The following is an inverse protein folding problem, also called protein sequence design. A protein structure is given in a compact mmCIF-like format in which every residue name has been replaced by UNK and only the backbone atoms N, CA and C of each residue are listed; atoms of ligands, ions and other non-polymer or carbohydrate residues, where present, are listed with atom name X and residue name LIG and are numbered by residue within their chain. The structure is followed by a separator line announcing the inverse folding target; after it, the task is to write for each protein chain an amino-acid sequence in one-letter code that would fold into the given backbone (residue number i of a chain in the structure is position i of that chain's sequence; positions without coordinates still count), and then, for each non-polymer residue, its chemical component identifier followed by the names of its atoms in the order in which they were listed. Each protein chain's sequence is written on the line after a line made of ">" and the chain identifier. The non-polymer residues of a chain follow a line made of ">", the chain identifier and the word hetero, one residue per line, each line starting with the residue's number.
data_IF_323779710014
#
_entry.id   IF_323779710014
#
_cell.length_a   1.000
_cell.length_b   1.000
_cell.length_c   1.000
_cell.angle_alpha   90.00
_cell.angle_beta   90.00
_cell.angle_gamma   90.00
#
_symmetry.space_group_name_H-M   'P 1'
#
loop_
_entity.id
_entity.type
_entity.pdbx_description
1 polymer ?
#
# COMPACT_ATOMS: atom_id res chain seq x y z
N UNK A 1 -7.40 -19.14 -4.87
CA UNK A 1 -6.39 -18.91 -4.67
C UNK A 1 -5.80 -17.36 -4.54
N UNK A 2 -5.02 -17.38 -3.36
CA UNK A 2 -4.05 -16.22 -3.09
C UNK A 2 -2.28 -16.28 -3.47
N UNK A 3 -1.72 -15.38 -3.51
CA UNK A 3 -0.53 -15.11 -3.77
C UNK A 3 -0.24 -13.86 -3.03
N UNK A 4 0.86 -13.84 -2.09
CA UNK A 4 1.32 -12.83 -1.26
C UNK A 4 3.02 -12.88 -2.21
N UNK A 5 2.89 -11.46 -3.08
CA UNK A 5 4.26 -11.24 -4.01
C UNK A 5 5.24 -10.51 -3.35
N UNK A 6 6.68 -11.08 -3.17
CA UNK A 6 7.17 -10.46 -2.46
C UNK A 6 8.47 -9.47 -3.53
N UNK A 7 7.58 -8.37 -3.26
CA UNK A 7 8.49 -7.27 -4.06
C UNK A 7 9.61 -7.16 -3.22
N UNK A 8 10.57 -6.40 -4.50
CA UNK A 8 12.38 -6.43 -4.00
C UNK A 8 12.34 -5.13 -3.38
N UNK A 9 11.79 -3.66 -3.09
CA UNK A 9 11.95 -2.53 -2.31
C UNK A 9 13.78 -2.24 -3.30
N UNK A 10 13.74 -2.52 -4.58
CA UNK A 10 14.39 -1.69 -4.60
C UNK A 10 14.72 -0.29 -5.80
N UNK A 11 13.32 -0.63 -6.79
CA UNK A 11 12.80 0.52 -7.52
C UNK A 11 11.39 0.03 -7.17
N UNK A 12 10.47 1.21 -8.20
CA UNK A 12 9.34 1.06 -8.83
C UNK A 12 9.31 -0.10 -9.15
N UNK A 13 9.82 0.38 -10.58
CA UNK A 13 9.91 -0.39 -11.45
C UNK A 13 10.32 -1.99 -11.54
N UNK A 14 11.33 -2.53 -10.54
CA UNK A 14 10.93 -3.84 -10.03
C UNK A 14 10.05 -4.43 -9.48
N UNK A 15 9.66 -3.53 -8.33
CA UNK A 15 8.82 -4.22 -7.49
C UNK A 15 7.09 -4.35 -8.61
N UNK A 16 7.09 -3.43 -9.76
CA UNK A 16 5.89 -3.26 -11.25
C UNK A 16 6.23 -4.58 -11.24
N UNK A 17 7.67 -4.82 -12.09
CA UNK A 17 8.03 -6.36 -12.81
C UNK A 17 7.60 -7.79 -11.96
N UNK A 18 8.31 -7.78 -10.87
CA UNK A 18 8.19 -8.76 -9.80
C UNK A 18 6.28 -9.22 -9.66
N UNK A 19 5.60 -7.89 -9.79
CA UNK A 19 4.31 -7.83 -9.75
C UNK A 19 3.70 -8.14 -10.57
N UNK A 20 4.09 -7.67 -11.98
CA UNK A 20 3.72 -8.43 -13.39
C UNK A 20 3.43 -9.63 -13.46
N UNK A 21 5.10 -10.19 -13.15
CA UNK A 21 4.99 -11.75 -13.20
C UNK A 21 4.40 -12.83 -12.55
N UNK A 22 3.91 -12.24 -11.19
CA UNK A 22 3.19 -12.95 -9.98
C UNK A 22 1.86 -13.06 -11.06
N UNK A 23 0.87 -11.84 -11.51
CA UNK A 23 -0.67 -11.87 -12.20
C UNK A 23 -0.23 -12.71 -13.56
N UNK A 24 0.99 -12.63 -14.19
CA UNK A 24 0.99 -13.52 -15.26
C UNK A 24 0.97 -14.99 -15.26
N UNK A 25 1.61 -15.44 -13.77
CA UNK A 25 1.19 -16.61 -12.97
C UNK A 25 0.12 -17.43 -12.96
N UNK A 26 -1.06 -16.66 -12.88
CA UNK A 26 -2.06 -16.62 -12.14
C UNK A 26 -3.42 -16.66 -12.96
N UNK A 27 -3.95 -17.83 -13.37
CA UNK A 27 -5.50 -17.71 -14.41
C UNK A 27 -6.38 -17.74 -13.74
N UNK A 28 -7.37 -17.00 -14.40
CA UNK A 28 -8.66 -16.77 -13.95
C UNK A 28 -8.71 -14.95 -13.90
N UNK A 29 -9.96 -14.87 -13.61
CA UNK A 29 -10.00 -13.54 -12.61
C UNK A 29 -9.34 -12.84 -11.88
N UNK A 30 -8.48 -11.86 -11.45
CA UNK A 30 -7.64 -11.59 -10.72
C UNK A 30 -8.07 -10.18 -9.71
N UNK A 31 -8.44 -10.07 -8.69
CA UNK A 31 -8.18 -8.67 -7.81
C UNK A 31 -6.61 -8.82 -7.13
N UNK A 32 -6.17 -7.39 -7.34
CA UNK A 32 -4.87 -6.69 -6.63
C UNK A 32 -5.25 -6.03 -5.37
N UNK A 33 -4.39 -6.64 -4.05
CA UNK A 33 -4.06 -5.84 -2.92
C UNK A 33 -3.28 -5.10 -2.93
N UNK A 34 -3.48 -4.15 -2.47
CA UNK A 34 -2.12 -3.43 -1.69
C UNK A 34 -2.26 -2.60 -0.57
N UNK A 35 -1.39 -2.62 0.20
CA UNK A 35 -1.09 -2.15 1.56
C UNK A 35 0.17 -1.15 1.33
N UNK A 36 -0.13 -0.47 1.85
CA UNK A 36 0.83 0.77 1.95
C UNK A 36 1.35 1.81 0.74
N UNK A 37 2.85 1.55 0.67
CA UNK A 37 3.60 1.67 -0.46
C UNK A 37 3.07 0.95 -1.91
N UNK A 38 2.41 -0.51 -1.49
CA UNK A 38 2.11 -1.41 -2.75
C UNK A 38 0.97 -0.80 -3.30
N UNK A 39 0.04 -0.09 -2.65
CA UNK A 39 -0.60 0.76 -3.86
C UNK A 39 -0.39 1.61 -4.73
N UNK A 40 0.69 1.92 -4.67
CA UNK A 40 1.80 2.73 -6.00
C UNK A 40 1.92 1.38 -7.09
N UNK A 41 2.49 0.15 -6.43
CA UNK A 41 3.01 -0.85 -7.30
C UNK A 41 1.48 -1.42 -7.94
N UNK A 42 0.91 -1.62 -7.01
CA UNK A 42 -0.98 -2.15 -8.08
C UNK A 42 -1.54 -1.38 -8.79
N UNK A 43 -1.54 -0.05 -8.66
CA UNK A 43 -1.68 1.17 -9.51
C UNK A 43 -1.14 0.78 -11.23
N UNK A 44 0.22 0.83 -10.66
CA UNK A 44 1.13 0.26 -12.04
C UNK A 44 1.14 -0.96 -12.88
N UNK A 45 1.02 -1.79 -11.85
CA UNK A 45 1.45 -3.47 -12.44
C UNK A 45 -0.11 -3.74 -13.13
N UNK A 46 -1.21 -3.32 -12.85
CA UNK A 46 -2.19 -3.51 -12.96
C UNK A 46 -2.96 -3.13 -14.53
N UNK A 47 -1.74 -2.13 -15.38
CA UNK A 47 -2.21 -1.40 -16.50
C UNK A 47 -2.02 -2.05 -17.06
N UNK A 48 -3.17 -2.33 -18.23
CA UNK A 48 -3.70 -3.25 -19.43
C UNK A 48 -3.26 -4.38 -19.32
N UNK A 49 -3.68 -5.15 -18.25
CA UNK A 49 -3.98 -6.55 -17.80
C UNK A 49 -5.14 -7.03 -17.97
N UNK A 50 -5.23 -8.00 -18.73
CA UNK A 50 -6.97 -8.72 -19.27
C UNK A 50 -7.33 -9.90 -18.20
N UNK A 51 -6.82 -9.75 -17.88
CA UNK A 51 -7.30 -10.75 -16.26
C UNK A 51 -7.67 -9.82 -14.68
N UNK A 52 -7.25 -8.71 -14.82
CA UNK A 52 -7.48 -8.07 -13.60
C UNK A 52 -9.07 -7.28 -13.88
N UNK A 53 -9.87 -7.58 -12.78
CA UNK A 53 -11.06 -7.37 -12.48
C UNK A 53 -11.30 -6.55 -11.52
N UNK A 54 -10.39 -5.78 -10.61
CA UNK A 54 -10.41 -5.17 -9.32
C UNK A 54 -9.25 -4.73 -8.49
N UNK A 55 -9.00 -3.54 -8.17
CA UNK A 55 -8.23 -3.37 -7.30
C UNK A 55 -8.62 -2.88 -6.08
N UNK A 56 -8.05 -3.49 -4.49
CA UNK A 56 -7.75 -3.28 -3.33
C UNK A 56 -7.05 -2.31 -3.03
N UNK A 57 -7.53 -0.86 -2.15
CA UNK A 57 -6.38 -0.37 -1.35
C UNK A 57 -6.50 -0.55 0.39
N UNK A 58 -5.64 -1.27 0.94
CA UNK A 58 -5.59 -0.80 2.27
C UNK A 58 -4.44 -0.27 3.11
N UNK A 59 -5.05 1.23 3.51
CA UNK A 59 -3.91 2.20 4.27
C UNK A 59 -3.30 2.49 3.23
N UNK A 60 -3.29 3.16 1.86
CA UNK A 60 -2.16 2.72 0.52
C UNK A 60 -2.78 3.72 -0.60
N UNK A 61 -1.30 3.96 -1.05
CA UNK A 61 -0.71 5.44 -2.25
C UNK A 61 -1.82 4.54 -3.41
N UNK A 62 -2.67 5.90 -3.69
CA UNK A 62 -3.18 5.44 -5.30
C UNK A 62 -2.90 6.47 -6.46
N UNK A 63 -1.83 6.74 -6.27
CA UNK A 63 -1.38 7.42 -7.76
C UNK A 63 -2.40 7.45 -9.16
N UNK A 64 -2.27 9.26 -9.22
CA UNK A 64 -2.30 9.38 -10.64
C UNK A 64 -1.16 9.89 -11.46
N UNK A 65 -1.21 9.20 -12.75
CA UNK A 65 -0.01 9.25 -13.88
C UNK A 65 0.89 10.71 -13.57
N UNK A 66 1.88 10.17 -13.55
CA UNK A 66 3.04 11.47 -13.14
C UNK A 66 3.51 11.68 -11.19
N UNK A 67 2.34 11.13 -10.73
CA UNK A 67 2.69 11.79 -9.55
C UNK A 67 3.61 10.32 -8.29
N UNK A 68 4.67 11.05 -7.92
CA UNK A 68 5.37 10.18 -7.27
C UNK A 68 4.59 10.02 -5.79
N UNK A 69 5.27 8.80 -4.74
CA UNK A 69 4.56 8.66 -3.62
C UNK A 69 5.10 10.49 -2.83
N UNK A 70 6.48 10.97 -2.53
CA UNK A 70 6.85 12.02 -2.22
C UNK A 70 5.64 13.04 -2.46
N UNK A 71 5.42 13.05 -3.82
CA UNK A 71 4.51 14.46 -4.80
C UNK A 71 3.07 14.23 -3.62
N UNK A 72 3.13 12.72 -3.39
CA UNK A 72 1.22 12.74 -2.96
C UNK A 72 1.49 13.04 -1.45
N UNK A 73 2.47 12.91 -0.24
CA UNK A 73 2.91 12.96 0.60
C UNK A 73 2.74 14.27 0.85
N UNK A 74 3.64 15.14 0.21
CA UNK A 74 3.66 16.20 -0.13
C UNK A 74 2.62 17.28 0.14
N UNK A 75 1.26 17.13 -0.06
CA UNK A 75 0.22 17.61 -0.25
C UNK A 75 -0.95 17.82 0.83
N UNK A 76 -0.57 17.11 2.14
CA UNK A 76 -0.91 17.09 3.39
C UNK A 76 -0.24 17.25 4.41
N UNK A 77 -0.17 17.52 5.71
CA UNK A 77 0.41 17.63 7.00
C UNK A 77 1.50 16.11 7.22
N UNK A 78 2.64 16.27 7.00
CA UNK A 78 3.16 15.28 7.21
C UNK A 78 3.11 14.31 8.62
N UNK A 79 2.85 12.92 7.96
CA UNK A 79 2.47 12.23 9.03
C UNK A 79 3.74 11.68 10.21
N UNK A 80 3.35 11.64 11.78
CA UNK A 80 4.62 11.47 12.63
C UNK A 80 5.60 10.60 12.36
N UNK A 81 5.49 9.31 11.45
CA UNK A 81 6.50 7.98 10.85
C UNK A 81 7.17 8.86 10.10
N UNK A 82 6.99 10.06 9.35
CA UNK A 82 8.21 10.96 8.46
C UNK A 82 9.15 11.15 9.40
N UNK A 83 9.20 11.68 10.66
CA UNK A 83 10.50 11.74 11.37
C UNK A 83 11.76 10.84 12.04
N UNK A 84 11.09 9.36 11.52
CA UNK A 84 11.66 8.10 11.98
C UNK A 84 11.61 7.32 11.39
N UNK A 85 12.12 8.12 9.75
CA UNK A 85 12.51 7.38 8.44
C UNK A 85 14.20 7.71 8.71
N UNK A 86 15.06 6.10 9.14
CA UNK A 86 16.33 6.31 9.01
C UNK A 86 16.89 5.57 8.00
N UNK A 87 18.83 5.46 8.14
CA UNK A 87 19.19 4.70 7.59
C UNK A 87 18.86 2.96 7.72
N UNK A 88 19.14 2.42 7.30
CA UNK A 88 19.26 0.83 7.15
C UNK A 88 20.33 0.66 7.42
N UNK A 89 20.73 -0.82 7.48
CA UNK A 89 22.07 -1.97 7.57
C UNK A 89 22.83 -1.88 6.21
N UNK A 90 21.26 -2.10 5.27
CA UNK A 90 21.71 -2.11 3.96
C UNK A 90 22.40 -0.96 2.85
N UNK A 91 23.43 -0.31 2.37
CA UNK A 91 24.09 0.87 2.04
C UNK A 91 22.98 0.92 1.17
N UNK A 92 22.72 2.84 1.24
CA UNK A 92 21.88 3.43 0.18
C UNK A 92 20.23 3.10 0.65
N UNK A 93 19.92 1.99 1.43
CA UNK A 93 18.48 1.68 1.76
C UNK A 93 17.82 2.33 3.64
N UNK A 94 16.60 2.42 3.59
CA UNK A 94 16.08 3.19 4.60
C UNK A 94 15.06 2.26 4.71
N UNK A 95 14.61 2.41 6.11
CA UNK A 95 13.29 1.73 7.10
C UNK A 95 12.61 2.88 8.16
N UNK A 96 11.87 2.33 8.59
CA UNK A 96 11.61 3.20 9.98
C UNK A 96 12.22 2.69 11.17
N UNK A 97 12.94 3.50 11.90
CA UNK A 97 13.50 3.10 13.04
C UNK A 97 12.94 2.27 14.10
N UNK A 98 13.49 1.42 14.36
CA UNK A 98 12.61 0.13 15.30
C UNK A 98 11.45 0.57 16.59
N UNK A 99 12.45 1.73 17.01
CA UNK A 99 11.50 1.79 18.17
C UNK A 99 10.06 2.97 17.94
N UNK A 100 10.23 3.46 16.90
CA UNK A 100 9.21 4.31 16.64
C UNK A 100 8.15 3.58 15.36
N UNK A 101 8.35 2.67 15.45
CA UNK A 101 7.22 1.58 14.43
C UNK A 101 6.05 1.40 15.04
N UNK A 102 6.42 0.66 16.84
CA UNK A 102 4.92 0.22 17.14
C UNK A 102 3.73 1.69 17.61
N UNK A 103 4.73 2.82 17.99
CA UNK A 103 3.89 4.07 18.29
C UNK A 103 3.06 4.85 16.93
N UNK A 104 3.61 4.62 15.79
CA UNK A 104 3.51 5.43 14.35
C UNK A 104 2.95 4.24 12.89
N UNK A 105 3.31 3.29 13.52
CA UNK A 105 2.54 2.52 12.06
C UNK A 105 2.27 1.15 12.84
N UNK A 106 1.84 0.84 14.19
CA UNK A 106 1.05 -0.09 14.27
C UNK A 106 0.62 -0.19 15.70
N UNK A 107 -0.02 0.87 16.02
CA UNK A 107 -0.32 1.49 17.83
C UNK A 107 -1.53 0.39 18.15
N UNK A 108 -1.97 -0.37 17.36
CA UNK A 108 -3.55 -0.85 17.97
C UNK A 108 -3.24 -2.73 18.33
N UNK A 109 -2.28 -2.84 17.90
CA UNK A 109 -1.86 -4.28 18.78
C UNK A 109 -1.11 -4.96 19.67
N UNK A 110 -0.76 -5.64 20.59
CA UNK A 110 -0.31 -5.89 21.53
C UNK A 110 1.16 -5.66 20.74
N UNK A 111 2.14 -5.15 21.64
CA UNK A 111 3.51 -4.36 21.87
C UNK A 111 4.07 -5.58 21.36
N UNK A 112 4.24 -7.12 22.04
CA UNK A 112 5.21 -8.21 21.43
C UNK A 112 5.23 -8.11 19.77
N UNK A 113 3.79 -8.21 19.61
CA UNK A 113 3.67 -8.48 18.02
C UNK A 113 3.97 -7.42 17.12
N UNK A 114 4.16 -5.70 17.65
CA UNK A 114 4.72 -4.38 17.37
C UNK A 114 5.77 -4.86 16.67
N UNK A 115 6.56 -4.92 18.11
CA UNK A 115 8.13 -5.34 18.19
C UNK A 115 8.35 -6.44 17.13
N UNK A 116 8.02 -7.47 16.53
CA UNK A 116 8.02 -8.60 15.49
C UNK A 116 8.46 -7.84 14.58
N UNK A 117 7.40 -7.20 14.42
CA UNK A 117 7.30 -6.66 12.73
C UNK A 117 8.08 -5.45 12.77
N UNK A 118 8.51 -4.94 13.79
CA UNK A 118 9.32 -3.40 13.56
C UNK A 118 10.50 -4.02 13.80
N UNK A 119 10.90 -5.45 13.60
CA UNK A 119 12.77 -5.54 13.37
C UNK A 119 12.26 -6.69 12.28
N UNK A 120 11.81 -7.03 11.63
CA UNK A 120 10.85 -8.15 10.43
C UNK A 120 10.83 -6.78 8.93
N UNK A 121 11.36 -5.97 9.43
CA UNK A 121 11.14 -4.57 8.14
C UNK A 121 12.19 -5.03 7.50
N UNK A 122 11.98 -5.16 5.80
CA UNK A 122 12.87 -5.32 4.68
C UNK A 122 13.20 -3.74 4.49
N UNK A 123 14.29 -2.80 4.73
CA UNK A 123 14.66 -1.73 4.15
C UNK A 123 14.42 -1.71 2.84
N UNK A 124 14.03 -0.47 2.31
CA UNK A 124 13.63 0.21 1.15
C UNK A 124 14.62 1.22 0.00
N UNK A 125 14.64 1.31 -1.06
CA UNK A 125 15.25 2.11 -1.68
C UNK A 125 14.49 3.50 -1.64
N UNK A 126 15.43 4.60 -1.96
CA UNK A 126 14.31 6.05 -1.87
C UNK A 126 14.23 6.17 -3.19
N UNK A 127 14.82 5.67 -4.03
CA UNK A 127 14.00 5.55 -5.74
C UNK A 127 12.48 4.68 -5.35
N UNK A 128 12.07 3.93 -5.16
CA UNK A 128 10.53 3.57 -4.93
C UNK A 128 9.85 4.35 -4.31
N UNK A 129 10.43 5.64 -3.70
CA UNK A 129 9.17 6.92 -3.30
C UNK A 129 9.25 8.06 -4.29
N UNK A 130 10.28 8.06 -5.08
CA UNK A 130 10.70 9.53 -5.29
C UNK A 130 10.60 9.11 -7.41
N UNK A 131 9.97 7.81 -7.44
CA UNK A 131 9.83 7.65 -9.06
C UNK A 131 7.89 7.93 -9.52
N UNK A 132 7.86 8.49 -10.54
CA UNK A 132 6.88 8.99 -11.03
C UNK A 132 5.75 7.71 -11.59
N UNK A 133 4.80 7.94 -11.13
CA UNK A 133 3.75 6.57 -11.30
C UNK A 133 3.40 6.57 -13.03
N UNK A 134 3.25 5.25 -13.70
CA UNK A 134 2.68 5.54 -15.18
C UNK A 134 1.11 5.87 -14.98
N UNK A 135 0.64 5.53 -16.01
CA UNK A 135 -0.67 5.15 -16.38
C UNK A 135 -1.39 4.22 -14.83
N UNK A 136 -2.46 4.59 -14.67
CA UNK A 136 -2.60 3.95 -13.70
C UNK A 136 -3.79 3.09 -14.25
N UNK A 137 -3.90 1.70 -13.32
CA UNK A 137 -4.87 0.56 -13.68
C UNK A 137 -6.61 0.91 -13.08
N UNK A 138 -6.12 1.81 -11.89
CA UNK A 138 -7.46 2.05 -11.68
C UNK A 138 -9.12 3.12 -12.24
N UNK A 139 -8.18 3.07 -13.27
CA UNK A 139 -9.10 3.94 -14.84
C UNK A 139 -9.89 3.00 -15.77
N UNK A 140 -9.24 1.91 -15.49
CA UNK A 140 -9.44 0.46 -16.22
C UNK A 140 -10.86 -0.28 -15.62
N UNK A 141 -10.28 -0.88 -14.29
CA UNK A 141 -10.94 -1.78 -13.30
C UNK A 141 -11.73 -0.95 -11.99
N UNK A 142 -12.91 -1.38 -11.58
CA UNK A 142 -12.83 -0.81 -10.46
C UNK A 142 -12.17 -0.87 -8.82
N UNK A 143 -12.27 -0.03 -7.79
CA UNK A 143 -11.25 -0.16 -6.81
C UNK A 143 -12.34 0.18 -5.96
N UNK A 144 -11.45 -0.47 -5.10
CA UNK A 144 -12.10 -0.79 -3.42
C UNK A 144 -10.94 0.05 -2.13
N UNK A 145 -11.35 0.85 -0.99
CA UNK A 145 -10.44 1.15 -0.50
C UNK A 145 -11.16 1.30 1.26
N UNK A 146 -10.00 0.83 2.05
CA UNK A 146 -9.80 0.79 3.38
C UNK A 146 -9.01 1.86 3.99
N UNK A 147 -10.03 2.88 4.38
CA UNK A 147 -9.31 4.00 5.37
C UNK A 147 -8.89 3.66 6.84
N UNK A 148 -7.75 3.95 6.74
CA UNK A 148 -7.50 4.22 8.43
C UNK A 148 -7.46 5.16 8.80
N UNK A 149 -8.87 5.50 9.97
CA UNK A 149 -8.34 6.54 10.91
C UNK A 149 -7.56 6.93 11.90
N UNK A 150 -6.33 6.47 12.27
CA UNK A 150 -5.82 6.66 12.97
C UNK A 150 -4.16 6.42 12.57
N UNK A 151 -4.30 6.12 10.91
CA UNK A 151 -2.76 6.44 10.42
C UNK A 151 -2.29 7.44 11.10
N UNK A 152 -0.57 7.18 11.20
CA UNK A 152 0.17 7.92 12.23
C UNK A 152 1.62 7.64 10.73
N UNK A 153 1.43 7.20 9.34
CA UNK A 153 2.19 6.75 8.28
C UNK A 153 1.64 7.49 6.72
N UNK A 154 0.74 7.29 6.86
CA UNK A 154 0.31 7.96 5.84
C UNK A 154 -0.88 9.31 6.88
N UNK A 155 -1.01 10.07 5.22
CA UNK A 155 -2.24 11.09 6.38
C UNK A 155 -3.40 10.78 6.34
N UNK A 156 -4.36 10.24 6.93
CA UNK A 156 -6.17 9.91 7.03
C UNK A 156 -6.79 10.64 5.89
N UNK A 157 -6.36 12.36 5.79
CA UNK A 157 -6.83 12.68 5.00
C UNK A 157 -6.38 12.48 3.33
N UNK A 158 -4.86 12.11 3.31
CA UNK A 158 -4.53 11.32 2.16
C UNK A 158 -5.24 10.64 1.30
N UNK A 159 -5.41 9.83 2.50
CA UNK A 159 -6.04 8.70 1.82
C UNK A 159 -7.44 8.65 1.37
N UNK A 160 -8.68 9.62 2.49
CA UNK A 160 -9.50 10.19 1.82
C UNK A 160 -9.34 10.95 0.49
N UNK A 161 -8.70 11.57 0.39
CA UNK A 161 -8.19 12.35 -1.14
C UNK A 161 -8.23 11.86 -1.98
N UNK A 162 -7.42 10.52 -2.25
CA UNK A 162 -6.98 9.59 -2.79
C UNK A 162 -8.19 8.44 -3.52
N UNK A 163 -8.46 7.67 -1.97
CA UNK A 163 -9.92 6.69 -2.07
C UNK A 163 -10.87 7.51 -3.05
N UNK A 164 -11.51 8.96 -2.87
CA UNK A 164 -12.40 9.70 -3.54
C UNK A 164 -12.03 9.69 -4.87
N UNK A 165 -10.14 10.16 -5.24
CA UNK A 165 -10.15 10.16 -6.71
C UNK A 165 -10.48 9.04 -7.28
N UNK A 166 -10.10 8.45 -7.07
CA UNK A 166 -9.82 7.11 -7.74
C UNK A 166 -11.44 6.34 -7.87
N UNK A 167 -12.47 6.96 -7.29
CA UNK A 167 -13.53 6.54 -7.20
C UNK A 167 -14.32 5.33 -6.45
N UNK A 168 -13.47 5.15 -5.65
CA UNK A 168 -13.79 3.78 -4.61
C UNK A 168 -14.53 3.20 -3.81
N UNK A 169 -15.05 2.21 -3.99
CA UNK A 169 -15.91 2.17 -3.19
C UNK A 169 -15.44 1.72 -1.51
N UNK A 170 -15.10 2.60 -0.35
CA UNK A 170 -14.81 2.86 0.26
C UNK A 170 -15.38 2.48 1.93
N UNK A 171 -14.32 1.98 2.41
CA UNK A 171 -14.80 1.66 4.22
C UNK A 171 -13.84 2.43 4.81
N UNK A 172 -14.63 3.04 6.15
CA UNK A 172 -13.55 3.96 6.90
C UNK A 172 -13.47 3.06 8.23
N UNK A 173 -12.51 3.10 9.12
CA UNK A 173 -11.75 2.14 9.81
C UNK A 173 -11.11 2.60 11.13
N UNK A 174 -11.50 2.05 12.88
CA UNK A 174 -10.75 2.65 14.05
C UNK A 174 -8.99 1.64 13.68
N UNK A 175 -8.22 1.80 12.63
CA UNK A 175 -6.99 1.23 12.93
C UNK A 175 -5.80 2.31 12.58
N UNK A 176 -4.87 1.89 12.89
CA UNK A 176 -3.48 2.36 12.89
C UNK A 176 -2.82 1.67 10.78
N UNK A 177 -2.17 1.89 10.44
CA UNK A 177 -1.60 2.06 9.30
C UNK A 177 -1.61 0.43 8.92
N UNK A 178 -1.24 -0.29 9.79
CA UNK A 178 -1.37 -1.53 9.97
C UNK A 178 -2.53 -2.35 9.91
N UNK A 179 -3.53 -2.06 9.07
CA UNK A 179 -4.96 -2.44 9.23
C UNK A 179 -5.03 -3.75 8.95
N UNK A 180 -3.90 -4.57 7.89
CA UNK A 180 -4.10 -5.66 7.27
C UNK A 180 -4.05 -7.04 8.77
N UNK A 181 -3.18 -6.15 10.03
CA UNK A 181 -2.72 -7.06 11.03
C UNK A 181 -3.90 -6.82 11.83
N UNK A 182 -3.79 -5.55 12.27
CA UNK A 182 -4.78 -5.24 13.14
C UNK A 182 -6.69 -5.83 13.32
N UNK A 183 -6.92 -5.64 11.51
CA UNK A 183 -8.16 -5.81 11.64
C UNK A 183 -8.41 -6.37 9.93
N UNK A 184 -7.71 -7.52 10.25
CA UNK A 184 -7.79 -8.43 9.17
C UNK A 184 -9.36 -8.83 8.51
N UNK A 185 -10.31 -9.42 9.05
CA UNK A 185 -11.65 -9.40 8.89
C UNK A 185 -12.03 -8.45 8.12
N UNK A 186 -11.86 -6.92 8.44
CA UNK A 186 -12.43 -5.93 7.81
C UNK A 186 -12.21 -5.87 6.48
N UNK A 187 -10.20 -5.98 5.81
CA UNK A 187 -9.62 -6.19 4.47
C UNK A 187 -10.18 -7.56 4.26
N UNK A 188 -10.69 -8.66 4.86
CA UNK A 188 -11.01 -9.75 3.85
C UNK A 188 -12.70 -9.50 3.82
N UNK A 189 -13.20 -8.80 4.29
CA UNK A 189 -14.46 -8.82 3.77
C UNK A 189 -14.87 -7.83 2.52
N UNK A 190 -13.39 -6.45 2.27
CA UNK A 190 -13.41 -5.81 1.57
C UNK A 190 -13.02 -6.37 0.06
N UNK A 191 -11.91 -6.76 0.01
CA UNK A 191 -11.59 -7.93 -0.25
C UNK A 191 -12.79 -8.97 -1.12
N UNK A 192 -13.59 -9.25 -0.62
CA UNK A 192 -14.83 -10.45 -1.00
C UNK A 192 -15.58 -9.39 -1.41
N UNK A 193 -15.76 -8.21 -1.18
CA UNK A 193 -16.87 -7.39 -1.68
C UNK A 193 -15.95 -7.16 -3.21
N UNK A 194 -14.67 -6.95 -3.60
CA UNK A 194 -14.28 -6.65 -4.57
C UNK A 194 -14.52 -8.03 -5.58
N UNK A 195 -14.22 -9.47 -5.15
CA UNK A 195 -14.46 -10.46 -5.90
C UNK A 195 -15.91 -10.70 -6.37
N UNK A 196 -16.81 -9.84 -5.71
CA UNK A 196 -18.61 -10.45 -6.10
C UNK A 196 -18.96 -9.21 -7.06
N UNK A 197 -18.05 -8.24 -7.17
CA UNK A 197 -18.97 -7.32 -8.18
C UNK A 197 -18.36 -7.56 -9.70
N UNK A 198 -19.02 -8.22 -10.58
CA UNK A 198 -18.98 -8.20 -12.20
C UNK A 198 -19.30 -7.23 -12.31
#
# INVERSE_FOLDING_TARGET
>A
NALAVQIPLTSLADDIAVTRQALASISGPTILVGHSYAGMVITNAGTNVSNLIGLVYAAAYAPEQGESHNDLTAKFTPAPISKHVIPSYRSGFRWVDPPAFPPDFIQDVPLPVARVLAVSQKPFAPLCFSTPSGAPAWKQVPSWYLVSKNDRTINPDLERFMAKRIGATTIEIASSHASPVSHPEDVFQLILAASRKR
#
